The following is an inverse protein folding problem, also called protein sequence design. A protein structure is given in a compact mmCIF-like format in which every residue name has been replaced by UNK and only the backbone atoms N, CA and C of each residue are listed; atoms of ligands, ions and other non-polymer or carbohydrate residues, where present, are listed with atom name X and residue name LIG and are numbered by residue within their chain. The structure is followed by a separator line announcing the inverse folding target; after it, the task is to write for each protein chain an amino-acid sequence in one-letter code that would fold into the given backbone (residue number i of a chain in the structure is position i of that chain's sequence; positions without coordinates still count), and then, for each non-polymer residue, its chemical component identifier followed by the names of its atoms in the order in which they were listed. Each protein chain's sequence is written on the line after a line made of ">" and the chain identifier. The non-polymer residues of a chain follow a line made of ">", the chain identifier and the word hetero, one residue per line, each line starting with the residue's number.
data_IF_299586061499
#
_entry.id   IF_299586061499
#
_cell.length_a   1.000
_cell.length_b   1.000
_cell.length_c   1.000
_cell.angle_alpha   90.00
_cell.angle_beta   90.00
_cell.angle_gamma   90.00
#
_symmetry.space_group_name_H-M   'P 1'
#
loop_
_entity.id
_entity.type
_entity.pdbx_description
1 polymer ?
#
# COMPACT_ATOMS: atom_id res chain seq x y z
N UNK A 1 -49.51 -68.23 -28.25
CA UNK A 1 -48.33 -68.63 -28.91
C UNK A 1 -47.22 -67.43 -29.57
N UNK A 2 -46.63 -66.57 -28.47
CA UNK A 2 -45.17 -66.87 -28.28
C UNK A 2 -44.55 -65.92 -29.31
N UNK A 3 -43.75 -64.66 -28.92
CA UNK A 3 -42.31 -64.18 -29.30
C UNK A 3 -42.46 -63.64 -30.42
N UNK A 4 -41.79 -62.40 -30.97
CA UNK A 4 -40.67 -61.89 -30.12
C UNK A 4 -39.92 -60.47 -30.97
N UNK A 5 -39.13 -59.94 -30.59
CA UNK A 5 -38.56 -59.27 -31.29
C UNK A 5 -39.25 -57.66 -31.79
N UNK A 6 -38.60 -56.34 -31.04
CA UNK A 6 -37.43 -55.78 -30.98
C UNK A 6 -36.32 -55.37 -31.76
N UNK A 7 -36.35 -54.25 -31.81
CA UNK A 7 -35.54 -53.51 -32.72
C UNK A 7 -35.51 -51.92 -32.41
N UNK A 8 -34.39 -52.06 -32.64
CA UNK A 8 -33.77 -50.48 -31.61
C UNK A 8 -32.99 -49.61 -32.41
N UNK A 9 -33.66 -47.81 -32.73
CA UNK A 9 -33.53 -46.99 -33.00
C UNK A 9 -32.21 -46.75 -32.53
N UNK A 10 -31.18 -46.47 -33.79
CA UNK A 10 -29.89 -46.08 -33.44
C UNK A 10 -29.68 -44.40 -33.83
N UNK A 11 -29.35 -43.61 -32.51
CA UNK A 11 -28.94 -42.58 -32.85
C UNK A 11 -28.19 -41.86 -33.17
N UNK A 12 -28.24 -40.96 -33.96
CA UNK A 12 -27.72 -40.08 -34.93
C UNK A 12 -26.67 -39.55 -34.61
N UNK A 13 -25.37 -39.75 -34.82
CA UNK A 13 -23.78 -38.84 -34.75
C UNK A 13 -23.99 -37.41 -34.93
N UNK A 14 -24.02 -36.43 -34.14
CA UNK A 14 -23.69 -34.70 -34.97
C UNK A 14 -22.79 -34.68 -33.74
N UNK A 15 -21.78 -34.28 -34.82
CA UNK A 15 -20.64 -34.12 -33.81
C UNK A 15 -20.81 -32.46 -34.23
N UNK A 16 -20.59 -31.28 -32.56
CA UNK A 16 -20.65 -30.15 -32.38
C UNK A 16 -19.73 -30.09 -30.97
N UNK A 17 -18.66 -29.34 -30.78
CA UNK A 17 -18.05 -28.85 -30.13
C UNK A 17 -18.38 -27.95 -29.07
N UNK A 18 -18.23 -28.01 -27.66
CA UNK A 18 -18.46 -26.58 -27.09
C UNK A 18 -17.08 -26.96 -25.75
N UNK A 19 -16.21 -26.78 -26.05
CA UNK A 19 -15.32 -25.88 -24.77
C UNK A 19 -15.40 -26.36 -23.22
N UNK A 20 -14.45 -27.18 -22.97
CA UNK A 20 -14.11 -27.36 -21.48
C UNK A 20 -13.99 -26.28 -20.79
N UNK A 21 -15.11 -26.12 -20.27
CA UNK A 21 -14.85 -24.16 -19.48
C UNK A 21 -13.67 -24.91 -17.82
N UNK A 22 -12.30 -24.18 -18.48
CA UNK A 22 -11.32 -24.24 -17.30
C UNK A 22 -11.84 -23.52 -16.40
N UNK A 23 -12.33 -23.50 -15.16
CA UNK A 23 -12.54 -22.67 -13.78
C UNK A 23 -11.03 -22.28 -13.46
N UNK A 24 -10.74 -21.49 -14.10
CA UNK A 24 -9.90 -20.62 -13.08
C UNK A 24 -10.10 -20.39 -12.03
N UNK A 25 -10.13 -21.25 -10.83
CA UNK A 25 -10.07 -21.10 -9.54
C UNK A 25 -8.92 -20.25 -9.22
N UNK A 26 -9.34 -18.51 -8.65
CA UNK A 26 -8.24 -18.13 -8.06
C UNK A 26 -8.07 -18.61 -6.70
N UNK A 27 -6.89 -19.33 -6.33
CA UNK A 27 -6.11 -19.67 -5.19
C UNK A 27 -5.91 -18.44 -4.42
N UNK A 28 -6.96 -17.80 -3.71
CA UNK A 28 -6.36 -17.13 -2.62
C UNK A 28 -5.67 -17.70 -2.19
N UNK A 29 -4.36 -17.91 -1.95
CA UNK A 29 -3.55 -18.48 -1.31
C UNK A 29 -3.60 -17.60 -0.13
N UNK A 30 -4.15 -17.81 1.00
CA UNK A 30 -3.81 -17.06 2.80
C UNK A 30 -1.87 -17.19 2.70
N UNK A 31 -1.86 -16.30 2.50
CA UNK A 31 -0.51 -16.29 3.12
C UNK A 31 -0.95 -15.88 4.77
N UNK A 32 -0.35 -17.31 5.10
CA UNK A 32 -0.55 -17.48 6.65
C UNK A 32 0.78 -16.64 7.10
N UNK A 33 0.40 -16.09 8.12
CA UNK A 33 1.39 -15.08 8.84
C UNK A 33 2.15 -16.04 9.61
N UNK A 34 3.51 -16.41 9.74
CA UNK A 34 4.54 -17.00 10.13
C UNK A 34 4.08 -16.62 11.95
N UNK A 35 4.11 -17.72 12.68
CA UNK A 35 3.89 -17.15 13.82
C UNK A 35 4.95 -16.32 14.30
N UNK A 36 4.65 -15.54 15.88
CA UNK A 36 5.82 -14.82 15.88
C UNK A 36 6.83 -15.43 16.95
N UNK A 37 8.13 -14.72 16.59
CA UNK A 37 9.16 -15.67 16.84
C UNK A 37 9.61 -14.43 18.46
N UNK A 38 10.20 -14.84 19.10
CA UNK A 38 10.19 -14.30 20.40
C UNK A 38 11.85 -14.06 19.97
N UNK A 39 11.81 -12.57 20.67
CA UNK A 39 13.17 -11.48 20.24
C UNK A 39 14.11 -12.08 21.77
N UNK A 40 15.51 -12.06 20.73
CA UNK A 40 16.26 -12.44 22.07
C UNK A 40 17.06 -11.19 23.08
N UNK A 41 16.12 -9.72 23.00
CA UNK A 41 16.28 -8.72 23.46
C UNK A 41 15.64 -8.95 25.02
N UNK A 42 16.70 -9.06 26.16
CA UNK A 42 16.50 -8.47 27.59
C UNK A 42 15.75 -7.54 27.85
N UNK A 43 14.61 -7.59 28.60
CA UNK A 43 13.98 -6.12 29.31
C UNK A 43 13.85 -7.15 30.96
N UNK A 44 13.54 -5.98 31.40
CA UNK A 44 13.13 -6.31 33.10
C UNK A 44 12.10 -7.47 33.22
N UNK A 45 11.45 -7.79 32.05
CA UNK A 45 10.24 -8.14 32.40
C UNK A 45 9.98 -9.64 31.17
N UNK A 46 10.91 -9.59 30.30
CA UNK A 46 11.18 -10.56 29.33
C UNK A 46 11.09 -12.03 29.90
N UNK A 47 11.56 -12.08 31.24
CA UNK A 47 11.23 -13.80 31.77
C UNK A 47 9.62 -14.23 32.06
N UNK A 48 8.77 -13.34 32.13
CA UNK A 48 7.71 -13.22 32.39
C UNK A 48 6.91 -13.05 31.62
N UNK A 49 7.15 -11.93 30.20
CA UNK A 49 6.25 -11.67 29.23
C UNK A 49 7.38 -11.54 28.07
N UNK A 50 7.17 -12.86 26.86
CA UNK A 50 8.01 -12.32 26.08
C UNK A 50 8.32 -11.69 25.50
N UNK A 51 9.42 -11.01 25.02
CA UNK A 51 9.48 -10.32 24.23
C UNK A 51 9.00 -10.61 22.10
N UNK A 52 8.49 -9.43 22.07
CA UNK A 52 8.25 -9.79 20.23
C UNK A 52 8.14 -8.63 19.75
N UNK A 53 9.73 -8.46 18.65
CA UNK A 53 9.76 -7.36 18.20
C UNK A 53 8.33 -7.66 16.91
N UNK A 54 7.87 -6.39 16.59
CA UNK A 54 7.50 -6.21 15.75
C UNK A 54 7.60 -5.83 14.54
N UNK A 55 6.96 -6.69 13.00
CA UNK A 55 7.20 -7.06 11.79
C UNK A 55 6.58 -6.57 10.87
N UNK A 56 6.97 -6.46 9.83
CA UNK A 56 6.35 -5.35 8.91
C UNK A 56 6.42 -6.43 7.58
N UNK A 57 5.03 -6.33 6.96
CA UNK A 57 4.61 -6.98 5.38
C UNK A 57 4.33 -5.07 4.51
N UNK A 58 4.43 -5.99 3.07
CA UNK A 58 5.01 -4.99 2.40
C UNK A 58 3.17 -4.39 1.67
N UNK A 59 3.00 -3.76 1.72
CA UNK A 59 1.76 -3.22 1.16
C UNK A 59 1.53 -2.53 0.04
N UNK A 60 2.10 -1.67 -0.55
CA UNK A 60 2.16 -0.26 -1.46
C UNK A 60 3.62 -0.10 -1.82
N UNK A 61 3.84 0.42 -2.74
CA UNK A 61 5.33 1.29 -3.85
C UNK A 61 4.05 3.00 -4.36
N UNK A 62 4.40 3.93 -3.69
CA UNK A 62 4.04 4.83 -4.04
C UNK A 62 5.15 5.83 -4.92
N UNK A 63 4.69 6.04 -6.36
CA UNK A 63 5.72 7.06 -6.98
C UNK A 63 4.89 8.57 -7.16
N UNK A 64 5.49 9.27 -6.21
CA UNK A 64 4.36 10.28 -6.06
C UNK A 64 4.66 11.63 -6.75
N UNK A 65 4.59 12.53 -7.75
CA UNK A 65 4.82 13.23 -8.56
C UNK A 65 4.31 14.84 -7.89
N UNK A 66 5.38 15.60 -7.67
CA UNK A 66 5.65 16.78 -6.57
C UNK A 66 5.84 17.85 -8.05
N UNK A 67 5.04 18.92 -7.47
CA UNK A 67 5.09 20.32 -8.14
C UNK A 67 5.73 21.29 -7.20
N UNK A 68 5.25 22.78 -7.07
CA UNK A 68 5.99 23.62 -6.71
C UNK A 68 5.81 23.46 -5.59
N UNK A 69 7.38 23.77 -5.00
CA UNK A 69 7.84 23.69 -3.76
C UNK A 69 8.02 25.31 -3.16
N UNK A 70 6.78 25.76 -2.14
CA UNK A 70 6.63 27.13 -2.13
C UNK A 70 6.85 27.65 -0.31
N UNK A 71 7.69 27.95 -0.24
CA UNK A 71 8.29 28.27 0.51
C UNK A 71 6.79 29.59 1.74
N UNK A 72 6.68 29.03 2.90
CA UNK A 72 5.60 29.95 3.62
C UNK A 72 6.34 30.55 4.73
N UNK A 73 7.50 30.93 4.54
CA UNK A 73 7.96 31.98 5.62
C UNK A 73 8.44 31.00 6.99
N UNK A 74 9.15 31.79 7.51
CA UNK A 74 9.40 31.55 9.04
C UNK A 74 8.08 31.33 10.10
N UNK A 75 8.35 30.42 10.54
CA UNK A 75 7.60 30.26 12.20
C UNK A 75 8.58 29.61 13.33
N UNK A 76 7.92 30.34 14.85
CA UNK A 76 8.20 29.74 15.84
C UNK A 76 9.27 28.55 16.15
N UNK A 77 8.80 27.76 15.13
CA UNK A 77 9.35 26.28 15.37
C UNK A 77 10.21 26.14 14.31
N UNK A 78 9.94 26.54 13.31
CA UNK A 78 10.89 26.83 12.09
C UNK A 78 10.47 27.55 10.64
N UNK A 79 11.19 26.93 9.71
CA UNK A 79 10.96 27.41 8.20
C UNK A 79 9.49 26.37 8.01
N UNK A 80 8.82 26.81 7.21
CA UNK A 80 7.50 26.02 6.48
C UNK A 80 7.75 26.46 4.72
N UNK A 81 7.10 24.99 4.88
CA UNK A 81 6.76 24.92 3.28
C UNK A 81 5.86 24.50 2.96
N UNK A 82 5.41 24.55 1.54
CA UNK A 82 4.03 23.79 0.78
C UNK A 82 4.78 23.13 -0.61
N UNK A 83 4.38 21.61 -0.50
CA UNK A 83 4.63 20.83 -1.90
C UNK A 83 3.45 20.26 -2.72
N UNK A 84 3.32 20.75 -3.62
CA UNK A 84 1.85 20.77 -4.43
C UNK A 84 1.99 18.99 -5.18
N UNK A 85 1.05 18.34 -4.82
CA UNK A 85 1.02 16.89 -5.18
C UNK A 85 0.49 16.65 -6.41
N UNK A 86 0.74 16.51 -7.67
CA UNK A 86 0.72 16.65 -8.70
C UNK A 86 0.11 15.58 -9.51
N UNK A 87 0.07 14.54 -8.92
CA UNK A 87 0.03 13.10 -9.80
C UNK A 87 1.02 12.07 -9.20
N UNK A 88 1.01 10.81 -10.37
CA UNK A 88 1.29 9.80 -9.58
C UNK A 88 1.03 8.46 -9.63
N UNK A 89 1.59 7.31 -9.47
CA UNK A 89 1.15 6.02 -9.73
C UNK A 89 1.67 4.98 -8.32
N UNK A 90 0.91 4.36 -8.21
CA UNK A 90 0.85 3.55 -6.70
C UNK A 90 0.67 1.90 -7.10
N UNK A 91 1.49 0.81 -6.84
CA UNK A 91 1.28 -0.64 -6.97
C UNK A 91 1.55 -1.21 -5.84
N UNK A 92 1.13 -2.50 -5.68
CA UNK A 92 1.56 -3.31 -4.59
C UNK A 92 0.05 -4.75 -4.33
N UNK A 93 0.49 -6.25 -3.45
CA UNK A 93 -0.39 -6.89 -3.66
C UNK A 93 -2.22 -6.82 -3.36
N UNK A 94 -2.37 -7.10 -4.78
CA UNK A 94 -4.03 -6.50 -4.73
C UNK A 94 -3.98 -4.90 -4.88
N UNK A 95 -3.32 -3.71 -4.83
CA UNK A 95 -3.71 -2.82 -4.79
C UNK A 95 -2.75 -2.05 -6.26
N UNK A 96 -3.54 -1.33 -6.65
CA UNK A 96 -3.15 -0.97 -8.02
C UNK A 96 -3.58 0.88 -8.67
N UNK A 97 -3.13 1.33 -8.89
CA UNK A 97 -3.57 2.72 -9.49
C UNK A 97 -3.02 4.26 -9.92
N UNK A 98 -3.82 5.18 -9.50
CA UNK A 98 -2.86 6.30 -9.33
C UNK A 98 -3.27 7.31 -8.19
N UNK A 99 -2.16 8.23 -8.31
CA UNK A 99 -2.35 9.50 -6.95
C UNK A 99 -3.49 10.43 -8.48
N UNK A 100 -4.37 10.70 -7.75
CA UNK A 100 -4.98 11.63 -7.79
C UNK A 100 -4.53 13.44 -8.44
N UNK A 101 -4.13 14.29 -9.32
CA UNK A 101 -3.62 15.27 -9.58
C UNK A 101 -4.67 15.68 -9.02
N UNK A 102 -3.85 16.97 -8.21
CA UNK A 102 -4.02 18.07 -7.49
C UNK A 102 -5.12 17.97 -6.28
N UNK A 103 -5.23 16.85 -5.89
CA UNK A 103 -6.25 16.52 -4.91
C UNK A 103 -5.56 16.83 -3.37
N UNK A 104 -4.09 16.82 -3.35
CA UNK A 104 -3.50 16.77 -2.30
C UNK A 104 -1.98 17.93 -2.38
N UNK A 105 -1.76 18.07 -0.70
CA UNK A 105 -0.02 18.73 -0.49
C UNK A 105 0.20 18.33 0.87
N UNK A 106 1.72 18.41 0.41
CA UNK A 106 2.77 17.38 1.93
C UNK A 106 2.99 19.31 2.81
N UNK A 107 2.14 19.46 3.38
CA UNK A 107 3.08 20.44 4.41
C UNK A 107 4.41 20.06 5.02
N UNK A 108 5.29 20.77 5.19
CA UNK A 108 6.40 20.88 5.55
C UNK A 108 7.20 21.45 6.64
N UNK A 109 7.55 21.19 7.88
CA UNK A 109 8.62 22.23 8.70
C UNK A 109 9.51 21.85 8.91
N UNK A 110 10.69 22.51 8.30
CA UNK A 110 11.76 22.02 8.64
C UNK A 110 12.17 22.99 10.11
N UNK A 111 12.26 22.26 11.09
CA UNK A 111 12.64 22.98 12.69
C UNK A 111 14.15 23.06 12.62
N UNK A 112 14.24 24.13 13.41
CA UNK A 112 15.65 24.79 13.50
C UNK A 112 16.99 23.54 14.59
N UNK A 113 16.61 22.54 14.60
CA UNK A 113 17.53 21.02 14.79
C UNK A 113 17.62 20.59 13.60
N UNK A 114 17.55 21.34 12.27
CA UNK A 114 17.49 20.38 10.97
C UNK A 114 16.53 19.35 10.72
N UNK A 115 15.38 18.70 11.59
CA UNK A 115 14.86 17.72 11.37
C UNK A 115 13.84 18.19 10.59
N UNK A 116 13.11 17.48 9.57
CA UNK A 116 11.93 18.13 8.95
C UNK A 116 11.17 16.98 8.81
N UNK A 117 9.86 17.79 9.56
CA UNK A 117 8.52 17.44 9.80
C UNK A 117 7.93 17.70 8.30
N UNK A 118 7.31 16.39 7.65
CA UNK A 118 6.03 16.30 6.46
C UNK A 118 4.52 15.84 7.26
N UNK A 119 3.55 16.40 6.75
CA UNK A 119 2.33 15.96 6.74
C UNK A 119 1.28 16.25 5.78
N UNK A 120 1.25 15.41 4.75
CA UNK A 120 0.86 14.87 3.36
C UNK A 120 -0.50 14.20 3.58
N UNK A 121 -1.41 15.12 2.64
CA UNK A 121 -3.34 14.51 2.71
C UNK A 121 -3.28 14.73 1.31
N UNK A 122 -3.55 13.59 0.48
CA UNK A 122 -4.14 13.62 -0.46
C UNK A 122 -5.00 12.29 -1.26
N UNK A 123 -5.08 11.77 -2.47
CA UNK A 123 -6.50 10.78 -3.03
C UNK A 123 -5.05 9.66 -3.56
N UNK A 124 -5.38 8.57 -4.01
CA UNK A 124 -5.41 7.48 -4.25
C UNK A 124 -6.48 6.88 -5.20
N UNK A 125 -6.24 6.76 -6.14
CA UNK A 125 -7.59 5.98 -6.57
C UNK A 125 -6.98 4.85 -7.70
N UNK A 126 -7.74 3.52 -7.29
CA UNK A 126 -7.58 2.45 -7.65
C UNK A 126 -7.92 1.85 -8.91
N UNK A 127 -6.98 0.99 -9.68
CA UNK A 127 -8.14 0.91 -11.06
C UNK A 127 -9.50 0.33 -11.28
N UNK A 128 -9.95 -0.43 -10.15
CA UNK A 128 -11.29 -0.76 -10.20
C UNK A 128 -12.68 0.51 -9.66
N UNK A 129 -11.52 1.51 -8.80
CA UNK A 129 -12.66 3.01 -9.06
C UNK A 129 -12.53 3.44 -7.48
N UNK A 130 -12.11 2.16 -6.67
CA UNK A 130 -12.16 3.43 -5.28
C UNK A 130 -11.22 4.19 -5.05
N UNK A 131 -11.83 4.98 -4.24
CA UNK A 131 -10.57 6.52 -3.72
C UNK A 131 -10.19 6.54 -2.48
N UNK A 132 -9.12 6.28 -2.22
CA UNK A 132 -8.18 6.20 -0.72
C UNK A 132 -7.70 7.78 -0.29
N UNK A 133 -7.98 7.63 0.28
CA UNK A 133 -7.04 9.27 1.21
C UNK A 133 -6.18 8.87 2.36
N UNK A 134 -5.34 9.22 1.54
CA UNK A 134 -4.36 9.01 2.36
C UNK A 134 -3.39 9.96 3.27
N UNK A 135 -3.43 9.95 4.89
CA UNK A 135 -2.56 10.83 5.61
C UNK A 135 -1.06 10.27 5.94
N UNK A 136 0.11 11.19 5.52
CA UNK A 136 1.18 10.68 5.54
C UNK A 136 2.21 11.95 6.75
N UNK A 137 2.68 11.07 7.40
CA UNK A 137 3.40 12.37 8.71
C UNK A 137 4.57 11.65 8.53
N UNK A 138 5.91 12.23 8.34
CA UNK A 138 7.04 11.54 8.12
C UNK A 138 7.68 12.39 8.90
N UNK A 139 8.85 12.08 9.74
CA UNK A 139 9.88 12.63 9.70
C UNK A 139 11.38 11.97 8.91
N UNK A 140 11.93 13.00 8.94
CA UNK A 140 13.16 12.86 8.23
C UNK A 140 14.00 14.14 9.23
N UNK A 141 15.73 12.91 8.85
CA UNK A 141 16.97 14.11 9.35
C UNK A 141 17.61 13.31 8.28
N UNK A 142 17.83 14.91 6.99
CA UNK A 142 18.75 14.46 6.18
C UNK A 142 20.01 15.15 7.11
N UNK A 143 20.65 15.17 7.79
CA UNK A 143 22.13 15.49 8.39
C UNK A 143 22.40 13.40 9.33
N UNK A 144 21.70 12.95 9.03
CA UNK A 144 21.86 11.09 9.96
C UNK A 144 22.70 10.40 8.55
N UNK A 145 23.57 9.35 8.58
CA UNK A 145 23.98 8.30 7.82
C UNK A 145 23.54 7.05 8.25
N UNK A 146 23.26 6.16 7.92
CA UNK A 146 22.16 6.14 6.94
C UNK A 146 20.87 7.40 6.76
N UNK A 147 20.74 8.05 6.22
CA UNK A 147 19.69 8.70 6.42
C UNK A 147 18.17 8.64 6.88
N UNK A 148 17.72 8.78 7.82
CA UNK A 148 16.60 8.69 8.43
C UNK A 148 14.93 9.36 7.78
N UNK A 149 14.08 8.36 7.26
CA UNK A 149 13.32 9.26 6.53
C UNK A 149 11.96 8.09 6.92
N UNK A 150 11.02 7.77 7.94
CA UNK A 150 9.84 7.14 8.10
C UNK A 150 8.70 7.99 8.46
N UNK A 151 7.61 7.40 8.24
CA UNK A 151 6.43 7.43 7.80
C UNK A 151 5.72 7.25 9.18
N UNK A 152 3.85 7.71 9.88
CA UNK A 152 3.12 6.89 10.20
C UNK A 152 2.00 7.54 8.99
N UNK A 153 1.56 6.31 8.42
CA UNK A 153 0.54 6.02 7.53
C UNK A 153 -0.64 5.99 7.72
N UNK A 154 -1.59 6.54 7.61
CA UNK A 154 -3.13 6.62 7.66
C UNK A 154 -3.83 6.48 6.21
N UNK A 155 -4.86 5.29 6.17
CA UNK A 155 -5.32 5.09 4.87
C UNK A 155 -6.76 4.89 5.54
N UNK A 156 -7.54 6.01 4.51
CA UNK A 156 -9.24 5.85 4.54
C UNK A 156 -9.27 5.40 3.81
N UNK A 157 -9.87 3.89 3.65
CA UNK A 157 -10.88 3.47 2.31
C UNK A 157 -12.52 3.36 2.82
N UNK A 158 -13.25 3.56 1.20
CA UNK A 158 -14.27 3.16 1.56
C UNK A 158 -15.02 1.77 2.25
N UNK A 159 -16.27 1.34 2.41
CA UNK A 159 -16.67 0.17 2.37
C UNK A 159 -16.37 -1.31 1.08
N UNK A 160 -15.63 -2.07 1.49
CA UNK A 160 -15.64 -2.94 0.62
C UNK A 160 -14.31 -3.72 -0.02
N UNK A 161 -13.65 -3.70 -0.99
CA UNK A 161 -12.25 -4.67 -0.62
C UNK A 161 -11.18 -3.96 -0.40
N UNK A 162 -11.40 -2.71 0.17
CA UNK A 162 -9.90 -2.19 0.33
C UNK A 162 -10.27 -2.10 2.25
N UNK A 163 -11.81 -2.38 2.76
CA UNK A 163 -12.06 -1.61 4.06
C UNK A 163 -11.09 -2.00 5.24
N UNK A 164 -10.09 -3.24 4.50
CA UNK A 164 -9.28 -3.83 5.99
C UNK A 164 -7.88 -2.92 5.80
N UNK A 165 -7.52 -1.43 5.05
CA UNK A 165 -7.20 -0.88 5.66
C UNK A 165 -6.95 -0.03 6.56
N UNK A 166 -8.87 0.45 6.94
CA UNK A 166 -9.10 1.35 8.13
C UNK A 166 -8.79 0.03 9.16
N UNK A 167 -7.81 -0.94 9.54
CA UNK A 167 -8.46 -1.96 10.52
C UNK A 167 -6.75 -2.21 10.95
N UNK A 168 -5.51 -1.76 9.91
CA UNK A 168 -3.97 -1.90 10.55
C UNK A 168 -3.48 -0.81 10.64
N UNK A 169 -2.50 -0.88 11.13
CA UNK A 169 -1.37 0.04 11.47
C UNK A 169 -0.50 0.20 10.55
N UNK A 170 -0.14 1.35 9.94
CA UNK A 170 0.76 1.09 8.80
C UNK A 170 1.42 2.58 9.07
N UNK A 171 2.73 2.00 8.38
CA UNK A 171 4.41 2.64 8.27
C UNK A 171 4.71 2.69 7.22
N UNK A 172 5.29 4.28 6.88
CA UNK A 172 5.97 4.15 5.77
C UNK A 172 7.54 4.74 5.76
N UNK A 173 8.01 4.55 4.79
CA UNK A 173 9.59 5.46 4.19
C UNK A 173 9.98 5.73 3.27
N UNK A 174 10.36 6.97 2.96
CA UNK A 174 10.62 7.92 1.95
C UNK A 174 12.22 6.93 1.47
N UNK A 175 11.76 6.07 0.60
CA UNK A 175 12.77 5.00 -0.45
C UNK A 175 13.95 5.94 -0.77
N UNK A 176 13.44 7.20 -1.49
CA UNK A 176 14.47 7.87 -2.34
C UNK A 176 13.55 8.84 -3.41
N UNK A 177 14.26 9.30 -4.18
CA UNK A 177 13.62 10.22 -5.03
C UNK A 177 13.93 9.89 -6.94
N UNK A 178 13.14 10.12 -8.19
CA UNK A 178 13.25 9.66 -9.03
C UNK A 178 14.03 11.40 -9.92
N UNK A 179 14.44 11.83 -9.18
CA UNK A 179 15.11 13.35 -9.80
C UNK A 179 16.27 12.80 -10.32
N UNK A 180 17.17 13.30 -11.58
CA UNK A 180 16.24 14.67 -12.18
C UNK A 180 15.30 14.33 -13.10
N UNK A 181 15.20 12.97 -13.35
CA UNK A 181 14.51 12.39 -14.87
C UNK A 181 13.15 12.55 -14.68
N UNK A 182 12.21 12.28 -13.05
CA UNK A 182 11.04 12.63 -12.98
C UNK A 182 10.86 13.63 -11.46
N UNK A 183 10.23 14.38 -11.75
CA UNK A 183 9.63 15.09 -10.05
C UNK A 183 9.01 14.44 -9.17
N UNK A 184 9.30 13.11 -8.86
CA UNK A 184 9.25 12.59 -7.86
C UNK A 184 9.19 12.01 -6.86
N UNK A 185 8.62 11.36 -5.59
CA UNK A 185 9.42 11.02 -4.74
C UNK A 185 8.85 9.07 -4.64
N UNK A 186 9.61 8.41 -4.30
CA UNK A 186 9.38 6.93 -3.97
C UNK A 186 9.00 6.71 -1.99
N UNK A 187 7.93 6.25 -1.86
CA UNK A 187 7.21 5.87 -0.68
C UNK A 187 6.75 4.37 -0.73
N UNK A 188 7.38 4.06 0.45
CA UNK A 188 7.03 2.03 0.21
C UNK A 188 6.28 2.21 1.70
N UNK A 189 4.95 1.35 1.96
CA UNK A 189 4.18 1.43 2.89
C UNK A 189 4.32 0.38 3.02
N UNK A 190 4.19 -0.06 4.77
CA UNK A 190 4.39 -1.23 5.43
C UNK A 190 3.10 -1.40 6.40
N UNK A 191 2.52 -2.65 6.44
CA UNK A 191 1.56 -2.87 7.48
C UNK A 191 2.26 -3.77 8.64
N UNK A 192 2.05 -3.21 10.30
CA UNK A 192 2.86 -3.87 11.11
C UNK A 192 2.09 -5.33 11.75
N UNK A 193 2.76 -6.63 11.68
CA UNK A 193 2.47 -7.74 11.97
C UNK A 193 3.07 -8.27 13.21
#
# INVERSE_FOLDING_TARGET
>A
MSKEQGMREKGMDRRSLLLGGVGLAVAAGSLSAAEPVASKVKTPTSDRIPMYLPRTEFVLEAIVDIGRNSALGNGPLGERRMVEITGGTFEGPGLRGKVIPYGGMDRQLIRRDGIKRMDALYELQTDDGAVLTIRNQVIVDDGKKPRYAFSAVEISAPDGPYAWLNRVQLVGMHAGSLRPERQAVVIRVYKLV
#
